data_IF_322837659875
#
_entry.id   IF_322837659875
#
_cell.length_a   1.000
_cell.length_b   1.000
_cell.length_c   1.000
_cell.angle_alpha   90.00
_cell.angle_beta   90.00
_cell.angle_gamma   90.00
#
_symmetry.space_group_name_H-M   'P 1'
#
loop_
_entity.id
_entity.type
_entity.pdbx_description
1 polymer ?
#
# COMPACT_ATOMS: atom_id res chain seq x y z
N UNK A 1 15.76 5.83 4.16
CA UNK A 1 14.02 6.74 4.86
C UNK A 1 13.32 6.81 4.00
N UNK A 2 11.72 6.08 4.32
CA UNK A 2 10.82 5.64 3.94
C UNK A 2 9.87 6.77 3.59
N UNK A 3 9.02 6.80 2.43
CA UNK A 3 8.11 7.64 2.41
C UNK A 3 7.01 6.95 2.48
N UNK A 4 5.72 7.99 3.31
CA UNK A 4 4.82 7.35 2.78
C UNK A 4 3.83 8.47 2.18
N UNK A 5 3.38 8.28 1.09
CA UNK A 5 2.07 8.41 0.58
C UNK A 5 0.75 8.33 0.94
N UNK A 6 0.12 9.44 0.98
CA UNK A 6 -1.74 9.07 1.98
C UNK A 6 -1.27 8.84 3.03
N UNK A 7 -2.17 9.45 4.15
CA UNK A 7 -2.61 9.75 5.05
C UNK A 7 -3.96 9.37 6.05
N UNK A 8 -4.61 8.43 4.99
CA UNK A 8 -5.61 7.67 5.29
C UNK A 8 -5.79 6.89 6.44
N UNK A 9 -6.52 6.22 6.88
CA UNK A 9 -6.99 5.20 7.81
C UNK A 9 -5.74 4.43 7.74
N UNK A 10 -5.16 4.11 6.52
CA UNK A 10 -3.65 2.85 6.26
C UNK A 10 -2.97 3.69 6.66
N UNK A 11 -2.68 4.40 6.04
CA UNK A 11 -1.22 5.38 6.29
C UNK A 11 -0.94 6.14 7.60
N UNK A 12 -1.89 6.40 8.02
CA UNK A 12 -2.07 7.02 9.47
C UNK A 12 -1.50 5.64 10.73
N UNK A 13 -2.43 5.27 10.34
CA UNK A 13 -1.56 3.49 11.57
C UNK A 13 -0.52 2.97 10.89
N UNK A 14 0.33 2.84 10.14
CA UNK A 14 1.43 2.68 9.72
C UNK A 14 1.86 3.71 10.24
N UNK A 15 2.56 4.73 9.66
CA UNK A 15 3.02 5.52 10.51
C UNK A 15 2.95 5.44 11.90
N UNK A 16 1.92 5.57 13.02
CA UNK A 16 1.94 4.92 14.22
C UNK A 16 2.70 3.40 14.74
N UNK A 17 2.78 2.69 13.96
CA UNK A 17 3.42 1.58 13.98
C UNK A 17 5.14 1.48 14.06
N UNK A 18 5.66 2.54 12.53
CA UNK A 18 6.78 2.55 12.24
C UNK A 18 7.35 3.53 13.75
N UNK A 19 6.54 4.63 14.11
CA UNK A 19 7.18 5.21 15.46
C UNK A 19 7.13 4.43 16.89
N UNK A 20 6.46 3.73 16.86
CA UNK A 20 6.30 2.73 17.89
C UNK A 20 7.95 1.48 17.36
N UNK A 21 7.39 1.11 16.90
CA UNK A 21 8.54 0.07 16.40
C UNK A 21 10.01 0.29 16.23
N UNK A 22 10.31 1.03 15.70
CA UNK A 22 11.65 1.90 14.79
C UNK A 22 11.57 3.17 14.51
N UNK A 23 11.90 3.97 15.76
CA UNK A 23 11.54 5.00 16.11
C UNK A 23 12.85 6.17 15.52
N UNK A 24 13.78 5.28 15.51
CA UNK A 24 15.36 6.04 14.56
C UNK A 24 14.86 5.79 13.17
N UNK A 25 13.79 5.41 12.12
CA UNK A 25 13.79 5.53 10.79
C UNK A 25 13.59 6.51 10.64
N UNK A 26 13.64 7.49 9.29
CA UNK A 26 13.55 8.73 9.32
C UNK A 26 12.38 8.71 8.16
N UNK A 27 11.41 9.30 8.18
CA UNK A 27 10.06 9.39 7.61
C UNK A 27 9.72 10.32 6.59
N UNK A 28 9.39 10.72 5.68
CA UNK A 28 8.64 11.50 4.70
C UNK A 28 7.21 11.19 4.24
N UNK A 29 6.92 12.38 4.45
CA UNK A 29 5.34 12.16 4.28
C UNK A 29 4.96 12.97 3.15
N UNK A 30 3.74 12.40 2.34
CA UNK A 30 3.42 13.34 1.37
C UNK A 30 1.72 12.55 1.60
N UNK A 31 0.99 13.91 1.46
CA UNK A 31 -0.52 13.74 1.36
C UNK A 31 -1.21 15.18 1.26
N UNK A 32 -2.37 15.29 0.84
CA UNK A 32 -3.34 16.44 0.45
C UNK A 32 -3.29 17.60 1.51
N UNK A 33 -3.01 17.55 2.78
CA UNK A 33 -2.90 18.26 3.83
C UNK A 33 -2.44 18.22 4.73
N UNK A 34 -1.82 18.72 5.19
CA UNK A 34 -0.46 18.72 6.76
C UNK A 34 -1.67 18.70 7.91
N UNK A 35 -2.67 19.39 7.55
CA UNK A 35 -3.26 20.22 8.88
C UNK A 35 -4.42 18.35 10.00
N UNK A 36 -4.40 17.18 8.58
CA UNK A 36 -5.00 16.56 8.58
C UNK A 36 -4.37 15.54 9.24
N UNK A 37 -2.86 15.86 9.64
CA UNK A 37 -1.93 14.77 10.44
C UNK A 37 -2.13 14.96 11.97
N UNK A 38 -2.93 13.81 12.41
CA UNK A 38 -2.86 13.78 13.45
C UNK A 38 -1.66 14.48 14.82
N UNK A 39 -1.58 15.16 15.64
CA UNK A 39 -0.85 16.09 16.43
C UNK A 39 0.22 14.63 16.76
N UNK A 40 -0.57 13.87 17.65
CA UNK A 40 0.35 12.77 18.28
C UNK A 40 0.87 11.88 17.40
N UNK A 41 0.68 11.90 15.77
CA UNK A 41 1.52 11.07 14.62
C UNK A 41 3.01 11.73 14.39
N UNK A 42 2.49 12.81 14.43
CA UNK A 42 3.92 13.74 14.39
C UNK A 42 5.31 13.81 15.60
N UNK A 43 5.90 12.89 14.83
CA UNK A 43 6.93 12.52 15.91
C UNK A 43 8.20 12.93 15.50
N UNK A 44 9.23 12.91 16.26
CA UNK A 44 10.86 13.72 15.65
C UNK A 44 11.03 12.72 14.55
N UNK A 45 11.18 11.77 14.57
CA UNK A 45 11.89 11.08 13.00
C UNK A 45 10.84 11.63 11.98
N UNK A 46 9.81 11.95 11.80
CA UNK A 46 8.86 12.71 10.81
C UNK A 46 9.94 13.90 10.38
N UNK A 47 10.64 13.76 9.11
CA UNK A 47 11.58 14.96 8.78
C UNK A 47 10.99 15.99 7.81
N UNK A 48 9.73 15.61 7.29
CA UNK A 48 9.12 16.38 5.98
C UNK A 48 7.79 15.93 5.73
N UNK A 49 7.25 17.06 5.56
CA UNK A 49 5.88 16.91 4.64
C UNK A 49 5.49 17.42 3.86
N UNK A 50 5.23 17.11 2.68
CA UNK A 50 5.19 17.62 1.69
C UNK A 50 3.42 17.21 0.85
N UNK A 51 3.09 18.33 0.70
CA UNK A 51 1.60 18.59 -0.18
C UNK A 51 1.51 18.31 -1.70
N UNK A 52 2.31 18.20 -2.08
CA UNK A 52 2.73 17.88 -3.48
C UNK A 52 2.77 16.42 -3.73
N UNK A 53 2.42 15.25 -3.76
CA UNK A 53 2.02 13.98 -4.27
C UNK A 53 2.89 13.60 -5.12
N UNK A 54 3.36 14.67 -6.28
CA UNK A 54 3.48 14.34 -7.67
C UNK A 54 5.58 14.64 -7.33
N UNK A 55 5.87 14.57 -6.18
CA UNK A 55 7.19 15.24 -5.48
C UNK A 55 7.86 14.19 -5.07
N UNK A 56 7.13 12.75 -4.41
CA UNK A 56 7.77 12.14 -2.89
C UNK A 56 8.70 11.48 -3.37
N UNK A 57 9.01 11.22 -4.88
CA UNK A 57 9.84 10.49 -4.93
C UNK A 57 10.87 10.95 -5.69
N UNK A 58 11.01 12.42 -5.38
CA UNK A 58 12.09 13.53 -5.51
C UNK A 58 13.26 13.49 -4.47
N UNK A 59 12.86 13.00 -3.18
CA UNK A 59 12.72 12.94 -2.10
C UNK A 59 13.89 11.84 -1.92
N UNK A 60 15.15 11.74 -0.99
CA UNK A 60 16.21 10.92 -0.76
C UNK A 60 15.64 9.78 0.12
N UNK A 61 14.56 8.97 -0.99
CA UNK A 61 13.78 7.58 0.16
C UNK A 61 14.14 6.32 -0.85
N UNK A 62 14.07 5.26 0.29
CA UNK A 62 14.60 4.06 -0.60
C UNK A 62 13.31 3.51 -0.55
N UNK A 63 12.28 3.47 0.18
CA UNK A 63 11.32 2.52 0.14
C UNK A 63 10.07 3.75 0.27
N UNK A 64 9.26 3.42 -0.84
CA UNK A 64 7.90 4.23 -0.36
C UNK A 64 6.64 3.08 -0.51
N UNK A 65 5.54 3.66 0.48
CA UNK A 65 4.94 2.63 0.79
C UNK A 65 3.56 3.96 0.22
N UNK A 66 2.94 3.58 -0.72
CA UNK A 66 1.87 3.95 -1.44
C UNK A 66 0.32 3.74 -0.27
N UNK A 67 -0.41 4.65 0.10
CA UNK A 67 -1.56 4.02 0.51
C UNK A 67 -2.94 5.20 0.49
N UNK A 68 -2.32 5.59 -0.62
CA UNK A 68 -3.93 6.30 -1.21
C UNK A 68 -5.00 5.73 -1.99
N UNK A 69 -5.99 6.04 -1.97
CA UNK A 69 -7.42 5.68 -3.14
C UNK A 69 -6.64 4.78 -4.29
N UNK A 70 -7.14 3.69 -4.33
CA UNK A 70 -7.16 2.68 -5.57
C UNK A 70 -7.27 3.42 -6.79
N UNK A 71 -6.79 3.43 -7.87
CA UNK A 71 -6.48 4.07 -9.13
C UNK A 71 -5.49 4.72 -9.62
N UNK A 72 -4.83 5.54 -8.46
CA UNK A 72 -3.80 6.47 -8.19
C UNK A 72 -2.48 5.77 -8.00
N UNK A 73 -2.03 4.24 -8.20
CA UNK A 73 -0.75 3.68 -7.57
C UNK A 73 0.32 3.93 -8.89
N UNK A 74 -0.41 3.58 -10.37
CA UNK A 74 0.45 2.93 -11.38
C UNK A 74 1.86 3.97 -11.39
N UNK A 75 0.75 5.68 -11.84
CA UNK A 75 2.27 6.49 -12.36
C UNK A 75 3.02 6.64 -11.40
N UNK A 76 2.86 6.79 -9.74
CA UNK A 76 3.77 6.98 -8.59
C UNK A 76 4.78 6.34 -8.56
N UNK A 77 4.28 4.34 -8.62
CA UNK A 77 5.55 3.66 -9.14
C UNK A 77 6.06 3.30 -9.76
N UNK A 78 6.02 3.78 -11.02
CA UNK A 78 6.25 3.99 -12.42
C UNK A 78 7.52 4.85 -12.10
N UNK A 79 7.23 6.28 -11.46
CA UNK A 79 8.77 7.35 -11.56
C UNK A 79 9.04 6.55 -10.17
N UNK A 80 9.10 6.11 -9.14
CA UNK A 80 10.20 5.68 -7.95
C UNK A 80 10.67 4.88 -8.40
N UNK A 81 9.77 3.35 -9.02
CA UNK A 81 10.75 2.41 -9.55
C UNK A 81 12.05 2.87 -10.46
N UNK A 82 11.95 3.99 -11.43
CA UNK A 82 12.62 4.43 -12.52
C UNK A 82 14.22 5.17 -12.08
N UNK A 83 13.75 5.32 -10.36
CA UNK A 83 14.25 6.08 -9.37
C UNK A 83 15.51 5.27 -8.62
N UNK A 84 15.40 3.92 -9.14
CA UNK A 84 15.77 2.81 -8.00
C UNK A 84 15.23 2.53 -6.40
N UNK A 85 13.95 3.48 -6.37
CA UNK A 85 12.75 3.47 -5.01
C UNK A 85 11.99 1.93 -5.10
N UNK A 86 12.36 1.21 -4.37
CA UNK A 86 11.64 -0.13 -4.32
C UNK A 86 9.95 0.46 -3.74
N UNK A 87 8.89 0.26 -3.78
CA UNK A 87 7.33 0.54 -3.39
C UNK A 87 6.52 -0.62 -3.02
N UNK A 88 5.48 0.05 -2.04
CA UNK A 88 4.62 -1.46 -1.40
C UNK A 88 3.72 -0.35 -1.57
N UNK A 89 2.39 -1.38 -2.41
CA UNK A 89 1.45 -0.99 -2.71
C UNK A 89 0.03 -1.23 -2.36
N UNK A 90 -0.70 -0.50 -1.62
CA UNK A 90 -1.79 -0.90 -1.15
C UNK A 90 -3.13 -1.16 -1.95
N UNK A 91 -2.94 -1.17 -2.82
CA UNK A 91 -4.06 -0.91 -3.50
C UNK A 91 -4.59 -2.87 -3.85
N UNK A 92 -6.09 -2.32 -3.77
CA UNK A 92 -7.08 -3.92 -3.80
C UNK A 92 -7.96 -3.60 -5.46
N UNK A 93 -7.62 -2.98 -6.10
CA UNK A 93 -8.26 -3.25 -7.37
C UNK A 93 -7.47 -3.75 -8.75
N UNK A 94 -8.36 -4.49 -9.04
CA UNK A 94 -8.06 -5.99 -9.83
C UNK A 94 -6.87 -5.18 -11.21
N UNK A 95 -7.85 -3.82 -11.42
CA UNK A 95 -6.78 -3.33 -12.61
C UNK A 95 -5.81 -2.33 -12.26
N UNK A 96 -5.36 -2.21 -11.06
CA UNK A 96 -4.30 -1.69 -10.59
C UNK A 96 -3.26 -2.50 -10.55
N UNK A 97 -3.41 -3.53 -9.98
CA UNK A 97 -2.71 -4.63 -9.38
C UNK A 97 -2.07 -5.67 -10.92
N UNK A 98 -2.93 -5.53 -11.84
CA UNK A 98 -2.71 -5.81 -13.19
C UNK A 98 -1.61 -5.23 -14.21
N UNK A 99 -1.85 -3.57 -13.98
CA UNK A 99 -0.91 -2.47 -14.56
C UNK A 99 0.58 -2.35 -13.73
N UNK A 100 0.21 -2.41 -12.20
CA UNK A 100 1.69 -2.91 -11.29
C UNK A 100 2.21 -3.91 -11.98
N UNK A 101 1.94 -5.23 -11.91
CA UNK A 101 2.56 -6.54 -12.58
C UNK A 101 3.38 -6.13 -13.66
N UNK A 102 2.97 -5.11 -14.60
CA UNK A 102 3.71 -5.18 -15.93
C UNK A 102 5.01 -4.48 -15.64
N UNK A 103 4.87 -3.84 -14.41
CA UNK A 103 6.12 -3.08 -14.40
C UNK A 103 7.55 -4.08 -13.61
N UNK A 104 7.44 -4.84 -14.10
CA UNK A 104 8.24 -6.20 -13.22
C UNK A 104 10.31 -6.08 -13.98
N UNK A 105 9.94 -6.09 -14.75
CA UNK A 105 10.89 -5.86 -16.02
C UNK A 105 11.98 -4.45 -15.31
N UNK A 106 10.44 -3.52 -15.82
CA UNK A 106 11.22 -1.95 -15.17
C UNK A 106 11.73 -2.32 -13.71
N UNK A 107 11.33 -2.63 -12.71
CA UNK A 107 12.04 -2.60 -11.63
C UNK A 107 13.21 -3.16 -11.17
N UNK A 108 13.31 -4.37 -11.97
CA UNK A 108 14.68 -5.54 -12.55
C UNK A 108 15.79 -4.50 -12.85
N UNK A 109 15.06 -3.46 -14.13
CA UNK A 109 16.22 -3.05 -14.09
C UNK A 109 17.31 -1.94 -13.96
N UNK A 110 15.81 -1.10 -12.75
CA UNK A 110 16.55 -0.22 -11.62
C UNK A 110 16.93 -1.00 -10.39
N UNK A 111 17.13 -2.46 -10.46
CA UNK A 111 16.97 -2.49 -9.15
C UNK A 111 16.41 -2.36 -7.55
N UNK A 112 14.91 -1.68 -7.91
CA UNK A 112 14.46 -1.73 -7.00
C UNK A 112 13.08 -2.74 -6.77
N UNK A 113 12.72 -3.09 -6.24
CA UNK A 113 11.53 -3.88 -5.71
C UNK A 113 10.07 -3.39 -5.56
N UNK A 114 9.32 -4.76 -6.31
CA UNK A 114 7.52 -3.76 -5.98
C UNK A 114 6.90 -4.81 -4.97
N UNK A 115 6.07 -4.59 -4.18
CA UNK A 115 5.30 -5.51 -3.15
C UNK A 115 3.95 -4.97 -3.28
N UNK A 116 3.28 -5.83 -4.12
CA UNK A 116 1.76 -5.33 -4.65
C UNK A 116 0.84 -6.02 -4.01
N UNK A 117 -0.82 -5.24 -3.35
CA UNK A 117 -1.60 -5.92 -2.33
C UNK A 117 -1.18 -6.07 -1.13
N UNK A 118 -0.12 -5.13 -0.84
CA UNK A 118 0.30 -4.94 0.81
C UNK A 118 -1.01 -4.91 1.73
N UNK A 119 -2.11 -5.17 1.73
CA UNK A 119 -3.50 -5.14 2.44
C UNK A 119 -3.75 -5.87 3.21
N UNK A 120 -5.17 -6.10 3.62
CA UNK A 120 -5.77 -7.23 4.60
C UNK A 120 -6.34 -8.22 3.68
N UNK A 121 -7.11 -7.49 2.48
CA UNK A 121 -7.58 -8.67 1.50
C UNK A 121 -7.47 -7.93 0.12
N UNK A 122 -6.36 -7.98 -1.17
CA UNK A 122 -5.26 -9.06 -0.65
C UNK A 122 -4.07 -8.42 0.13
N UNK A 123 -3.57 -9.49 0.41
CA UNK A 123 -2.04 -9.87 1.34
C UNK A 123 -2.02 -10.34 2.42
N UNK A 124 -2.65 -10.32 3.54
CA UNK A 124 -2.57 -11.01 5.38
C UNK A 124 -2.84 -12.06 4.66
N UNK A 125 -4.57 -12.48 4.29
CA UNK A 125 -5.62 -13.33 3.96
C UNK A 125 -4.68 -14.45 3.16
N UNK A 126 -3.86 -13.73 2.04
CA UNK A 126 -3.47 -14.65 1.13
C UNK A 126 -2.23 -15.24 1.61
N UNK A 127 -1.53 -14.52 2.30
CA UNK A 127 -0.41 -15.02 3.29
C UNK A 127 -0.40 -16.17 4.53
N UNK A 128 -2.03 -16.01 5.11
CA UNK A 128 -2.59 -16.91 5.73
C UNK A 128 -3.16 -18.53 5.15
N UNK A 129 -3.42 -17.74 3.88
CA UNK A 129 -4.28 -19.17 3.40
C UNK A 129 -2.78 -20.16 2.87
N UNK A 130 -1.75 -19.50 1.91
CA UNK A 130 -0.77 -20.25 2.02
C UNK A 130 0.21 -20.88 3.18
N UNK A 131 0.25 -20.08 4.05
CA UNK A 131 0.89 -20.90 5.52
C UNK A 131 0.04 -21.94 5.47
N UNK A 132 -1.64 -21.83 5.96
CA UNK A 132 -2.26 -23.00 6.20
C UNK A 132 -2.15 -24.06 5.13
N UNK A 133 -2.13 -23.61 4.04
CA UNK A 133 -2.15 -24.80 2.89
C UNK A 133 -1.00 -25.85 2.43
N UNK A 134 -0.08 -25.12 3.49
CA UNK A 134 1.58 -26.11 3.59
C UNK A 134 1.66 -26.97 4.50
N UNK A 135 0.38 -27.24 5.56
CA UNK A 135 0.19 -28.41 6.57
C UNK A 135 -0.96 -29.47 5.49
N UNK A 136 -0.86 -29.11 4.58
CA UNK A 136 -2.18 -30.19 4.19
C UNK A 136 -1.29 -30.26 2.59
N UNK A 137 -1.71 -32.07 2.69
CA UNK A 137 -1.30 -32.62 0.99
C UNK A 137 -1.74 -32.49 0.06
N UNK A 138 -3.20 -31.94 0.31
CA UNK A 138 -3.66 -31.18 -0.78
C UNK A 138 -4.94 -30.20 -0.34
N UNK A 139 -5.36 -29.62 -1.26
CA UNK A 139 -6.08 -28.35 -0.68
C UNK A 139 -7.53 -28.35 -1.88
N UNK A 140 -8.80 -28.41 -1.69
CA UNK A 140 -9.73 -28.59 -2.62
C UNK A 140 -10.49 -27.06 -2.84
N UNK A 141 -10.27 -26.63 -1.58
CA UNK A 141 -11.58 -25.17 -1.40
C UNK A 141 -10.32 -24.58 -0.50
N UNK A 142 -10.61 -22.92 -0.50
CA UNK A 142 -10.20 -21.83 0.35
C UNK A 142 -10.78 -21.01 0.61
N UNK A 143 -11.82 -21.14 2.13
CA UNK A 143 -12.43 -21.00 2.49
C UNK A 143 -11.85 -19.21 3.06
N UNK A 144 -12.08 -17.45 2.69
CA UNK A 144 -11.54 -16.93 3.94
C UNK A 144 -12.71 -15.59 4.30
N UNK A 145 -12.97 -16.05 5.36
CA UNK A 145 -13.93 -14.67 6.12
C UNK A 145 -12.72 -13.95 6.81
N UNK A 146 -13.46 -12.53 6.78
CA UNK A 146 -12.82 -11.23 7.00
C UNK A 146 -14.22 -10.59 7.73
N UNK A 147 -14.07 -10.33 8.98
CA UNK A 147 -14.54 -8.57 9.94
C UNK A 147 -13.50 -7.76 10.09
N UNK A 148 -13.93 -6.35 9.81
CA UNK A 148 -13.58 -5.34 10.20
C UNK A 148 -14.02 -4.23 9.18
N UNK A 149 -13.46 -3.01 9.86
CA UNK A 149 -13.68 -1.27 9.11
C UNK A 149 -12.79 -1.24 8.54
N UNK A 150 -12.77 -0.41 7.06
CA UNK A 150 -12.09 0.75 6.37
C UNK A 150 -12.42 2.02 6.23
N UNK A 151 -11.08 2.76 6.03
CA UNK A 151 -11.74 4.19 5.70
C UNK A 151 -12.30 4.49 4.97
N UNK A 152 -12.74 5.72 4.99
CA UNK A 152 -13.84 6.28 3.81
C UNK A 152 -13.62 6.15 2.51
N UNK A 153 -12.44 5.97 1.77
CA UNK A 153 -12.13 5.60 0.72
C UNK A 153 -12.32 4.10 -0.03
N UNK A 154 -12.20 3.46 1.55
CA UNK A 154 -12.53 1.51 1.42
C UNK A 154 -14.09 1.38 1.30
N UNK A 155 -14.73 1.94 2.31
CA UNK A 155 -15.93 2.08 1.89
C UNK A 155 -17.07 2.33 0.58
N UNK A 156 -16.04 3.64 0.24
CA UNK A 156 -16.92 3.93 -0.81
C UNK A 156 -16.51 3.04 -2.43
N UNK A 157 -15.40 2.43 -2.18
CA UNK A 157 -15.06 1.06 -3.08
C UNK A 157 -15.70 -0.14 -3.12
N UNK A 158 -15.85 -0.72 -1.75
CA UNK A 158 -16.94 -1.63 -1.66
C UNK A 158 -18.18 -1.20 -2.11
N UNK A 159 -19.03 -0.26 -1.36
CA UNK A 159 -20.09 0.15 -2.62
C UNK A 159 -20.13 0.13 -3.96
N UNK A 160 -18.87 1.02 -4.64
CA UNK A 160 -19.16 0.69 -6.01
C UNK A 160 -19.14 -0.37 -6.47
N UNK A 161 -18.32 -1.77 -5.80
CA UNK A 161 -18.20 -3.02 -6.65
C UNK A 161 -19.70 -3.56 -6.30
N UNK A 162 -20.45 -3.32 -5.15
CA UNK A 162 -21.79 -3.90 -5.10
C UNK A 162 -22.69 -3.90 -6.48
N UNK A 163 -22.65 -2.69 -7.01
CA UNK A 163 -23.35 -2.65 -8.41
C UNK A 163 -22.47 -3.55 -9.44
N UNK A 164 -21.71 -4.06 -9.39
CA UNK A 164 -21.29 -4.62 -10.42
C UNK A 164 -21.52 -6.35 -10.06
N UNK A 165 -21.62 -7.24 -11.13
CA UNK A 165 -21.92 -8.33 -11.11
C UNK A 165 -20.68 -8.94 -10.37
N UNK A 166 -20.84 -10.08 -9.56
CA UNK A 166 -19.44 -10.83 -8.99
C UNK A 166 -19.28 -11.95 -10.49
N UNK A 167 -18.06 -11.61 -10.42
CA UNK A 167 -17.32 -12.77 -11.53
C UNK A 167 -17.43 -14.48 -10.61
N UNK A 168 -17.43 -15.27 -10.91
CA UNK A 168 -17.82 -16.68 -9.92
C UNK A 168 -16.85 -17.40 -10.61
N UNK A 169 -15.62 -18.15 -10.49
CA UNK A 169 -14.85 -18.78 -11.33
C UNK A 169 -15.28 -20.32 -10.56
N UNK A 170 -16.20 -21.24 -11.26
CA UNK A 170 -16.18 -22.59 -11.49
C UNK A 170 -15.33 -23.16 -12.08
#
# INVERSE_FOLDING_TARGET
>A
MIGILGLGAVGSQLLQRINISSPEIPIYLSGPDRSKVPPHLVSPNVINYCANQEKIEEQNISLLVISTPSGQHLETTQRAIKRGISVISTSNKVSDVMELLKLENIAKDSGASIIIGAGFSPGLTCALAMFASKELDHVDEIHIAKDGTGGPACAKQHHRSMKKPSIDWW
#
